data_IF_107441894105
#
_entry.id   IF_107441894105
#
_cell.length_a   1.000
_cell.length_b   1.000
_cell.length_c   1.000
_cell.angle_alpha   90.00
_cell.angle_beta   90.00
_cell.angle_gamma   90.00
#
_symmetry.space_group_name_H-M   'P 1'
#
loop_
_entity.id
_entity.type
_entity.pdbx_description
1 polymer ?
#
# COMPACT_ATOMS: atom_id res chain seq x y z
N UNK A 1 21.34 -2.23 -24.28
CA UNK A 1 20.26 -1.83 -23.67
C UNK A 1 19.30 -3.60 -23.39
N UNK A 2 19.05 -4.29 -22.22
CA UNK A 2 18.34 -5.64 -22.57
C UNK A 2 16.80 -5.40 -23.04
N UNK A 3 16.61 -6.29 -24.15
CA UNK A 3 15.58 -6.15 -25.24
C UNK A 3 14.43 -6.63 -24.12
N UNK A 4 13.83 -6.25 -23.02
CA UNK A 4 12.73 -6.49 -22.32
C UNK A 4 11.69 -5.49 -22.49
N UNK A 5 10.40 -6.02 -22.41
CA UNK A 5 9.69 -5.50 -22.54
C UNK A 5 8.84 -5.41 -21.36
N UNK A 6 9.10 -4.49 -20.41
CA UNK A 6 8.34 -4.15 -18.78
C UNK A 6 7.38 -2.84 -19.02
N UNK A 7 6.05 -3.40 -18.40
CA UNK A 7 5.26 -2.10 -18.17
C UNK A 7 5.02 -1.46 -16.63
N UNK A 8 4.84 -0.62 -16.83
CA UNK A 8 4.33 0.04 -14.99
C UNK A 8 2.97 -0.02 -15.26
N UNK A 9 2.41 -0.60 -14.67
CA UNK A 9 0.77 -0.54 -14.45
C UNK A 9 0.64 0.51 -12.81
N UNK A 10 -0.08 1.74 -13.53
CA UNK A 10 0.20 2.87 -12.54
C UNK A 10 -1.29 3.93 -13.30
N UNK A 11 -0.64 4.94 -12.73
CA UNK A 11 -1.83 6.33 -12.90
C UNK A 11 -0.98 7.65 -13.45
N UNK A 12 -1.12 7.67 -14.95
CA UNK A 12 -0.52 8.22 -15.53
C UNK A 12 -0.32 9.66 -15.59
N UNK A 13 0.55 10.23 -15.34
CA UNK A 13 1.05 11.70 -15.00
C UNK A 13 0.96 11.73 -13.23
N UNK A 14 1.36 10.90 -12.90
CA UNK A 14 1.63 10.60 -11.43
C UNK A 14 3.14 10.16 -11.14
N UNK A 15 3.56 11.72 -10.29
CA UNK A 15 5.17 11.24 -10.27
C UNK A 15 6.32 10.00 -10.23
N UNK A 16 5.42 9.01 -8.89
CA UNK A 16 5.76 8.28 -8.84
C UNK A 16 5.53 7.04 -9.85
N UNK A 17 4.91 7.26 -10.48
CA UNK A 17 4.48 6.05 -11.90
C UNK A 17 5.25 6.61 -13.16
N UNK A 18 5.48 7.60 -13.28
CA UNK A 18 6.43 8.41 -14.75
C UNK A 18 7.63 8.32 -14.18
N UNK A 19 8.16 8.61 -12.65
CA UNK A 19 9.46 8.02 -12.76
C UNK A 19 10.17 6.73 -12.64
N UNK A 20 8.92 5.43 -12.14
CA UNK A 20 9.39 4.14 -12.04
C UNK A 20 9.20 3.93 -13.56
N UNK A 21 8.55 4.32 -14.76
CA UNK A 21 8.59 3.59 -16.09
C UNK A 21 9.99 4.96 -16.66
N UNK A 22 10.25 5.94 -16.23
CA UNK A 22 11.20 6.34 -17.02
C UNK A 22 12.58 5.60 -16.58
N UNK A 23 12.38 5.04 -14.98
CA UNK A 23 13.70 3.86 -14.92
C UNK A 23 13.79 2.96 -15.62
N UNK A 24 12.38 2.12 -15.89
CA UNK A 24 12.00 0.77 -16.84
C UNK A 24 12.84 1.49 -18.67
N UNK A 25 12.34 2.41 -18.64
CA UNK A 25 13.21 3.11 -20.05
C UNK A 25 14.75 2.74 -20.09
N UNK A 26 15.32 3.64 -19.16
CA UNK A 26 16.63 3.66 -19.38
C UNK A 26 17.24 2.34 -18.97
N UNK A 27 16.95 1.09 -18.47
CA UNK A 27 17.28 -0.02 -18.50
C UNK A 27 16.98 -0.72 -20.00
N UNK A 28 15.90 -0.72 -20.39
CA UNK A 28 15.04 -1.60 -21.56
C UNK A 28 15.02 -1.15 -22.65
N UNK A 29 14.93 0.63 -22.80
CA UNK A 29 14.37 1.19 -24.18
C UNK A 29 13.03 0.88 -23.94
N UNK A 30 12.47 0.22 -23.21
CA UNK A 30 10.85 0.05 -23.28
C UNK A 30 10.25 1.14 -22.51
N UNK A 31 9.30 1.46 -23.36
CA UNK A 31 8.78 2.77 -21.81
C UNK A 31 6.76 2.37 -22.50
N UNK A 32 6.30 1.52 -21.60
CA UNK A 32 4.56 1.65 -21.17
C UNK A 32 4.00 1.79 -19.81
N UNK A 33 3.20 3.14 -19.54
CA UNK A 33 2.40 2.87 -18.53
C UNK A 33 1.11 2.66 -18.96
N UNK A 34 0.65 1.72 -17.93
CA UNK A 34 -1.11 0.95 -17.75
C UNK A 34 -1.90 1.25 -17.33
N UNK A 35 -2.82 2.24 -17.57
CA UNK A 35 -4.01 2.48 -16.70
C UNK A 35 -4.53 1.55 -16.83
N UNK A 36 -5.27 0.67 -15.79
CA UNK A 36 -6.22 -0.18 -15.77
C UNK A 36 -7.58 0.46 -15.63
N UNK A 37 -8.16 1.78 -15.72
CA UNK A 37 -8.97 1.97 -16.20
C UNK A 37 -9.94 1.37 -17.61
N UNK A 38 -8.74 1.31 -18.59
CA UNK A 38 -8.47 1.26 -20.06
C UNK A 38 -8.18 0.00 -20.76
N UNK A 39 -7.92 -0.90 -19.74
CA UNK A 39 -7.39 -2.18 -20.43
C UNK A 39 -8.95 -3.13 -20.23
N UNK A 40 -8.72 -3.88 -21.83
CA UNK A 40 -9.85 -4.93 -22.37
C UNK A 40 -9.37 -6.22 -22.31
N UNK A 41 -10.13 -6.80 -21.51
CA UNK A 41 -9.86 -8.28 -21.74
C UNK A 41 -11.01 -9.27 -22.51
N UNK A 42 -10.26 -10.01 -23.43
CA UNK A 42 -11.14 -10.97 -24.51
C UNK A 42 -10.93 -11.91 -23.18
N UNK A 43 -11.88 -12.86 -22.98
CA UNK A 43 -11.75 -13.75 -22.39
C UNK A 43 -11.64 -14.97 -23.65
N UNK A 44 -12.09 -14.96 -24.39
CA UNK A 44 -12.40 -15.71 -25.24
C UNK A 44 -10.97 -16.11 -26.04
N UNK A 45 -10.11 -15.33 -26.36
CA UNK A 45 -8.68 -15.39 -26.62
C UNK A 45 -8.12 -15.10 -25.72
N UNK A 46 -8.20 -15.33 -24.17
CA UNK A 46 -7.39 -14.94 -23.36
C UNK A 46 -6.58 -13.91 -23.56
N UNK A 47 -6.96 -12.70 -24.60
CA UNK A 47 -6.09 -11.48 -24.56
C UNK A 47 -6.47 -10.29 -23.40
N UNK A 48 -5.13 -9.73 -22.43
CA UNK A 48 -5.42 -8.65 -21.74
C UNK A 48 -4.70 -7.19 -22.75
N UNK A 49 -5.61 -6.31 -23.28
CA UNK A 49 -4.79 -5.26 -24.14
C UNK A 49 -4.92 -4.10 -23.52
N UNK A 50 -3.97 -3.00 -23.94
CA UNK A 50 -4.01 -1.52 -23.63
C UNK A 50 -3.33 -1.31 -24.78
N UNK A 51 -4.20 -0.03 -25.62
CA UNK A 51 -3.79 0.41 -26.82
C UNK A 51 -2.33 0.31 -27.27
N UNK A 52 -3.12 -0.95 -27.93
CA UNK A 52 -2.69 -2.22 -29.01
C UNK A 52 -1.36 -3.07 -28.82
N UNK A 53 -1.15 -3.04 -27.09
CA UNK A 53 -0.23 -4.09 -26.32
C UNK A 53 -1.12 -5.10 -25.74
N UNK A 54 -0.44 -6.38 -26.10
CA UNK A 54 -0.95 -7.50 -25.53
C UNK A 54 -0.32 -7.70 -24.29
N UNK A 55 -1.12 -7.38 -23.08
CA UNK A 55 -0.05 -7.41 -21.61
C UNK A 55 0.18 -8.86 -21.57
N UNK A 56 0.03 -9.88 -22.03
CA UNK A 56 -0.13 -11.33 -21.80
C UNK A 56 1.34 -11.49 -22.92
N UNK A 57 2.17 -10.83 -23.54
CA UNK A 57 2.84 -10.71 -24.16
C UNK A 57 4.43 -9.94 -23.69
N UNK A 58 3.90 -9.53 -22.74
CA UNK A 58 5.24 -8.62 -21.74
C UNK A 58 6.01 -9.51 -21.25
N UNK A 59 7.32 -9.50 -20.84
CA UNK A 59 8.49 -10.20 -20.42
C UNK A 59 7.72 -9.73 -18.49
N UNK A 60 7.64 -8.56 -18.33
CA UNK A 60 6.71 -7.94 -16.95
C UNK A 60 5.85 -6.79 -16.78
N UNK A 61 5.22 -7.15 -15.36
CA UNK A 61 4.59 -6.02 -15.01
C UNK A 61 5.08 -5.76 -13.92
N UNK A 62 5.39 -4.28 -13.48
CA UNK A 62 5.56 -3.44 -12.34
C UNK A 62 3.92 -3.10 -12.07
N UNK A 63 3.33 -3.29 -10.69
CA UNK A 63 1.88 -3.02 -10.32
C UNK A 63 2.55 -1.55 -9.45
N UNK A 64 2.53 -0.57 -9.74
CA UNK A 64 2.99 1.08 -9.00
C UNK A 64 1.30 1.39 -8.27
N UNK A 65 0.51 1.34 -9.24
CA UNK A 65 -0.90 1.90 -8.40
C UNK A 65 -2.40 1.15 -9.46
N UNK A 66 -3.34 0.73 -8.83
CA UNK A 66 -4.30 -0.09 -9.61
C UNK A 66 -5.87 0.59 -9.82
N UNK A 67 -5.66 2.59 -9.27
CA UNK A 67 -6.24 3.24 -9.78
C UNK A 67 -6.51 4.58 -8.98
N UNK A 68 -7.40 5.16 -9.32
CA UNK A 68 -7.12 6.71 -8.20
C UNK A 68 -8.08 6.45 -6.53
N UNK A 69 -8.68 5.27 -6.43
CA UNK A 69 -9.67 5.24 -5.09
C UNK A 69 -9.69 3.68 -5.28
N UNK A 70 -9.30 3.29 -3.88
CA UNK A 70 -9.73 1.69 -3.58
C UNK A 70 -11.27 1.94 -3.54
N UNK A 71 -11.79 1.01 -4.53
CA UNK A 71 -13.25 0.09 -4.24
C UNK A 71 -13.19 -1.10 -4.79
N UNK A 72 -14.20 -1.69 -4.78
CA UNK A 72 -14.01 -2.84 -5.49
C UNK A 72 -13.62 -3.28 -6.83
N UNK A 73 -13.76 -2.52 -7.90
CA UNK A 73 -12.95 -1.93 -8.94
C UNK A 73 -11.98 -2.16 -8.53
N UNK A 74 -10.79 -2.05 -7.80
CA UNK A 74 -9.55 -2.38 -7.79
C UNK A 74 -9.39 -3.81 -7.73
N UNK A 75 -10.00 -4.96 -6.71
CA UNK A 75 -10.39 -6.31 -7.01
C UNK A 75 -10.28 -6.48 -8.47
N UNK A 76 -11.17 -6.39 -8.92
CA UNK A 76 -11.63 -6.52 -10.66
C UNK A 76 -10.12 -6.49 -11.48
N UNK A 77 -9.46 -5.13 -11.52
CA UNK A 77 -8.46 -4.58 -11.75
C UNK A 77 -7.45 -5.39 -11.32
N UNK A 78 -6.87 -6.25 -10.09
CA UNK A 78 -6.03 -6.69 -10.31
C UNK A 78 -6.41 -8.50 -10.61
N UNK A 79 -7.73 -9.35 -11.06
CA UNK A 79 -8.03 -10.14 -11.41
C UNK A 79 -7.78 -10.07 -13.12
N UNK A 80 -7.64 -8.87 -13.40
CA UNK A 80 -7.45 -8.82 -14.73
C UNK A 80 -5.73 -9.18 -15.46
N UNK A 81 -5.32 -8.78 -14.05
CA UNK A 81 -3.90 -8.72 -13.97
C UNK A 81 -3.09 -10.47 -14.12
N UNK A 82 -4.49 -10.95 -13.04
CA UNK A 82 -4.13 -12.48 -13.40
C UNK A 82 -3.88 -13.23 -14.53
N UNK A 83 -4.82 -12.96 -15.54
CA UNK A 83 -4.47 -13.33 -16.62
C UNK A 83 -3.44 -13.25 -17.13
N UNK A 84 -2.46 -12.10 -17.50
CA UNK A 84 -1.08 -12.18 -17.93
C UNK A 84 0.18 -12.90 -16.89
N UNK A 85 -0.45 -12.61 -15.82
CA UNK A 85 0.60 -13.62 -14.58
C UNK A 85 0.06 -15.17 -15.37
N UNK A 86 -0.88 -15.53 -15.63
CA UNK A 86 -1.29 -17.44 -15.81
C UNK A 86 -0.57 -17.64 -17.20
N UNK A 87 -0.81 -16.23 -18.23
CA UNK A 87 -0.06 -16.19 -19.98
C UNK A 87 1.69 -16.58 -19.50
N UNK A 88 2.74 -16.38 -17.88
CA UNK A 88 3.46 -16.31 -17.91
C UNK A 88 4.48 -15.25 -17.90
N UNK A 89 3.66 -13.74 -17.73
CA UNK A 89 3.90 -12.57 -17.14
C UNK A 89 4.41 -12.43 -15.87
N UNK A 90 6.16 -11.90 -15.69
CA UNK A 90 5.89 -11.95 -14.47
C UNK A 90 5.43 -10.42 -13.60
N UNK A 91 4.85 -10.84 -12.58
CA UNK A 91 4.25 -9.35 -11.83
C UNK A 91 4.36 -9.14 -10.83
N UNK A 92 5.05 -7.74 -10.41
CA UNK A 92 5.79 -7.41 -9.30
C UNK A 92 5.09 -6.42 -8.41
N UNK A 93 4.34 -6.85 -7.55
CA UNK A 93 4.07 -7.39 -6.87
C UNK A 93 2.85 -8.32 -7.67
N UNK A 94 2.82 -9.39 -7.25
CA UNK A 94 1.55 -10.61 -7.54
C UNK A 94 0.22 -10.40 -6.99
N UNK A 95 -0.42 -9.72 -8.11
CA UNK A 95 -2.06 -9.09 -7.78
C UNK A 95 -2.42 -10.38 -6.43
N UNK A 96 -2.21 -11.26 -6.27
CA UNK A 96 -3.21 -11.94 -4.99
C UNK A 96 -2.54 -11.76 -3.71
N UNK A 97 -1.62 -10.70 -3.54
CA UNK A 97 -1.24 -10.47 -2.60
C UNK A 97 -1.38 -8.97 -2.54
N UNK A 98 -1.40 -8.49 -3.56
CA UNK A 98 -1.60 -7.29 -3.12
C UNK A 98 -3.53 -7.53 -2.62
N UNK A 99 -3.89 -8.20 -3.09
CA UNK A 99 -5.73 -8.19 -2.34
C UNK A 99 -5.73 -7.98 -1.27
N UNK A 100 -4.52 -8.65 -0.48
CA UNK A 100 -4.35 -8.88 0.63
C UNK A 100 -4.35 -7.77 1.66
N UNK A 101 -3.91 -6.33 0.70
CA UNK A 101 -3.60 -4.80 1.58
C UNK A 101 -4.53 -4.19 0.58
N UNK A 102 -4.95 -3.99 0.28
CA UNK A 102 -5.89 -3.29 -0.59
C UNK A 102 -7.11 -2.86 0.24
N UNK A 103 -7.63 -4.27 0.68
CA UNK A 103 -8.54 -4.26 2.07
C UNK A 103 -7.80 -3.93 3.39
N UNK A 104 -8.20 -2.96 4.24
CA UNK A 104 -7.87 -2.42 5.44
C UNK A 104 -8.19 -3.79 6.76
N UNK A 105 -9.20 -4.35 6.45
CA UNK A 105 -9.27 -5.74 7.10
C UNK A 105 -8.82 -6.70 6.96
N UNK A 106 -8.26 -7.17 6.02
CA UNK A 106 -7.39 -8.43 5.69
C UNK A 106 -6.30 -7.94 6.18
N UNK A 107 -5.60 -6.69 5.66
CA UNK A 107 -4.31 -6.63 6.26
C UNK A 107 -4.67 -6.23 8.16
N UNK A 108 -5.24 -5.79 8.37
CA UNK A 108 -5.40 -6.10 9.69
C UNK A 108 -5.34 -7.09 11.12
N UNK A 109 -6.35 -8.24 9.96
CA UNK A 109 -6.54 -9.28 10.78
C UNK A 109 -5.15 -10.36 10.66
N UNK A 110 -4.65 -10.20 9.41
CA UNK A 110 -3.44 -11.08 9.51
C UNK A 110 -2.05 -10.64 10.09
N UNK A 111 -1.83 -8.77 10.51
CA UNK A 111 -1.37 -8.47 11.35
C UNK A 111 -1.14 -8.81 12.86
N UNK A 112 -2.88 -8.70 13.24
CA UNK A 112 -3.39 -9.36 14.51
C UNK A 112 -2.89 -10.65 15.19
N UNK A 113 -2.95 -11.92 14.05
CA UNK A 113 -2.93 -13.22 14.07
C UNK A 113 -1.47 -13.61 13.90
N UNK A 114 -0.15 -12.40 13.66
CA UNK A 114 0.85 -12.63 13.43
C UNK A 114 1.48 -11.57 15.45
N UNK A 115 0.57 -11.58 15.65
CA UNK A 115 0.86 -10.83 17.09
C UNK A 115 1.67 -9.62 16.89
N UNK A 116 1.60 -8.72 15.71
CA UNK A 116 1.85 -7.54 15.24
C UNK A 116 1.26 -6.70 15.99
N UNK A 117 2.02 -6.10 17.07
CA UNK A 117 1.63 -4.47 17.86
C UNK A 117 0.81 -3.55 17.02
N UNK A 118 -0.36 -3.33 17.64
CA UNK A 118 -1.31 -2.08 16.71
C UNK A 118 -2.21 -1.81 17.31
N UNK A 119 -2.80 -0.80 17.70
CA UNK A 119 -4.23 0.32 17.80
C UNK A 119 -4.81 -0.73 18.34
N UNK A 120 -5.46 -0.65 19.30
CA UNK A 120 -6.59 -1.54 19.28
C UNK A 120 -7.58 -1.47 18.65
N UNK A 121 -8.51 -2.52 18.35
CA UNK A 121 -9.59 -2.06 17.07
C UNK A 121 -10.65 -3.23 17.18
N UNK A 122 -11.77 -2.18 17.14
CA UNK A 122 -13.03 -2.96 16.70
C UNK A 122 -13.77 -2.62 15.51
N UNK A 123 -13.99 -4.18 14.95
CA UNK A 123 -15.00 -4.19 13.74
C UNK A 123 -16.42 -4.32 13.72
N UNK A 124 -17.35 -3.65 13.24
CA UNK A 124 -18.71 -3.95 13.64
C UNK A 124 -20.06 -3.33 12.24
N UNK A 125 -20.90 -3.73 12.13
CA UNK A 125 -21.80 -3.32 11.57
C UNK A 125 -22.89 -2.73 12.77
N UNK A 126 -22.82 -2.86 13.77
CA UNK A 126 -23.41 -2.34 14.87
C UNK A 126 -23.49 -1.12 15.84
N UNK A 127 -24.47 -0.34 15.69
CA UNK A 127 -24.00 1.05 16.31
C UNK A 127 -24.19 1.45 17.24
N UNK A 128 -24.42 0.36 17.99
CA UNK A 128 -24.63 0.32 19.73
C UNK A 128 -23.15 -0.26 19.87
N UNK A 129 -22.52 -1.46 19.70
CA UNK A 129 -21.29 -1.39 19.77
C UNK A 129 -20.03 -0.74 19.13
N UNK A 130 -20.36 0.20 18.22
CA UNK A 130 -19.51 1.48 18.07
C UNK A 130 -19.87 2.23 18.71
N UNK A 131 -20.68 2.69 19.45
CA UNK A 131 -20.91 3.70 20.22
C UNK A 131 -20.01 2.79 22.06
N UNK A 132 -19.77 1.72 21.77
CA UNK A 132 -19.18 1.08 23.11
C UNK A 132 -17.78 1.08 22.93
N UNK A 133 -17.23 0.87 21.46
CA UNK A 133 -15.65 1.04 21.26
C UNK A 133 -15.24 2.58 21.55
N UNK A 134 -15.96 3.26 21.63
CA UNK A 134 -15.54 4.60 21.22
C UNK A 134 -15.62 5.57 22.94
N UNK A 135 -16.70 4.61 23.87
CA UNK A 135 -16.49 4.89 24.67
C UNK A 135 -15.58 3.94 25.24
N UNK A 136 -14.91 2.77 25.30
CA UNK A 136 -13.90 2.19 25.43
C UNK A 136 -12.62 3.27 25.40
N UNK A 137 -12.27 3.59 24.03
CA UNK A 137 -11.30 4.08 23.86
C UNK A 137 -11.30 5.42 23.74
N UNK A 138 -12.12 6.40 24.70
CA UNK A 138 -12.36 7.70 24.53
C UNK A 138 -12.28 8.39 23.45
N UNK A 139 -11.72 7.53 22.47
CA UNK A 139 -11.12 8.49 20.99
C UNK A 139 -11.09 7.44 20.12
N UNK A 140 -11.72 7.57 19.07
CA UNK A 140 -11.38 6.71 18.09
C UNK A 140 -11.61 7.34 16.85
N UNK A 141 -10.48 6.69 16.19
CA UNK A 141 -10.66 6.67 14.38
C UNK A 141 -11.48 5.96 13.35
N UNK A 142 -12.38 6.29 12.58
CA UNK A 142 -12.90 5.54 11.88
C UNK A 142 -12.68 6.06 10.18
N UNK A 143 -12.36 4.63 10.27
CA UNK A 143 -12.00 4.30 8.91
C UNK A 143 -12.38 3.61 7.70
N UNK A 144 -12.56 3.55 6.77
CA UNK A 144 -13.26 3.09 5.21
C UNK A 144 -12.11 2.28 5.34
N UNK A 145 -12.90 0.84 5.05
CA UNK A 145 -11.98 -0.50 4.59
C UNK A 145 -10.91 -0.02 3.22
N UNK A 146 -11.61 0.53 2.36
CA UNK A 146 -11.09 0.95 0.88
C UNK A 146 -11.00 2.41 0.87
N UNK A 147 -9.37 2.64 1.76
CA UNK A 147 -9.02 4.01 1.54
C UNK A 147 -7.61 4.22 1.47
N UNK A 148 -6.91 5.71 1.14
CA UNK A 148 -5.89 5.93 0.90
C UNK A 148 -5.51 7.45 1.42
N UNK A 149 -4.29 7.77 2.01
CA UNK A 149 -4.16 9.04 2.46
C UNK A 149 -5.34 9.57 3.54
N UNK A 150 -5.37 9.00 4.29
CA UNK A 150 -6.25 9.16 5.40
C UNK A 150 -8.04 9.69 4.88
N UNK A 151 -8.34 9.54 3.52
CA UNK A 151 -9.50 10.09 2.70
C UNK A 151 -10.56 9.08 3.34
N UNK A 152 -11.61 10.20 4.03
CA UNK A 152 -13.37 9.49 4.46
C UNK A 152 -12.76 9.35 6.18
N UNK A 153 -11.48 9.14 7.16
CA UNK A 153 -11.28 9.01 8.11
C UNK A 153 -11.72 10.09 8.57
N UNK A 154 -12.91 9.81 10.02
CA UNK A 154 -12.83 10.64 10.97
C UNK A 154 -12.65 10.12 12.26
N UNK A 155 -12.41 11.15 13.38
CA UNK A 155 -12.38 11.17 14.73
C UNK A 155 -13.33 11.49 15.88
N UNK A 156 -13.92 10.17 16.39
CA UNK A 156 -14.90 9.99 17.22
C UNK A 156 -14.62 10.09 18.55
N UNK A 157 -15.41 11.36 19.21
CA UNK A 157 -14.55 11.23 20.91
C UNK A 157 -15.47 11.26 21.42
N UNK A 158 -15.68 10.42 23.25
CA UNK A 158 -16.44 10.55 24.18
C UNK A 158 -16.70 12.16 24.82
N UNK A 159 -15.85 12.67 24.21
CA UNK A 159 -16.20 14.20 24.95
C UNK A 159 -17.00 14.76 23.91
N UNK A 160 -17.65 14.37 23.25
CA UNK A 160 -18.59 14.95 21.90
C UNK A 160 -20.31 15.06 22.32
N UNK A 161 -19.88 13.79 23.56
CA UNK A 161 -21.10 13.61 24.30
C UNK A 161 -21.99 12.71 23.52
N UNK A 162 -23.31 12.00 24.23
CA UNK A 162 -23.75 10.57 23.64
C UNK A 162 -24.47 10.65 22.16
N UNK A 163 -25.41 11.66 21.79
CA UNK A 163 -26.20 12.21 21.36
C UNK A 163 -25.37 12.54 19.75
N UNK A 164 -24.20 13.82 19.98
CA UNK A 164 -23.24 13.94 19.23
C UNK A 164 -22.27 12.63 18.59
N UNK A 165 -22.07 12.01 19.56
CA UNK A 165 -21.02 10.09 18.75
C UNK A 165 -21.87 9.40 17.95
N UNK A 166 -23.28 8.77 18.31
CA UNK A 166 -24.17 8.63 17.81
C UNK A 166 -24.67 9.23 16.34
N UNK A 167 -25.01 10.46 16.10
CA UNK A 167 -25.10 10.80 15.08
C UNK A 167 -24.07 10.60 13.86
N UNK A 168 -22.86 11.03 14.49
CA UNK A 168 -21.60 10.88 13.63
C UNK A 168 -21.04 9.85 13.24
N UNK A 169 -21.20 8.52 13.79
CA UNK A 169 -21.28 7.03 13.81
C UNK A 169 -22.75 6.48 12.70
N UNK A 170 -23.57 6.85 12.56
CA UNK A 170 -25.12 6.27 12.18
C UNK A 170 -24.63 7.07 10.40
N UNK A 171 -24.04 9.14 10.56
CA UNK A 171 -23.33 9.47 9.23
C UNK A 171 -22.29 8.91 8.31
N UNK A 172 -21.23 7.76 9.38
CA UNK A 172 -20.05 7.11 8.90
C UNK A 172 -20.17 6.25 8.45
N UNK A 173 -21.10 5.21 9.11
CA UNK A 173 -22.00 4.03 8.53
C UNK A 173 -22.82 3.83 7.39
N UNK A 174 -23.43 5.06 6.98
CA UNK A 174 -24.37 5.20 5.79
C UNK A 174 -22.81 4.97 4.43
N UNK A 175 -21.89 5.44 4.48
CA UNK A 175 -21.53 5.34 3.40
C UNK A 175 -20.24 4.12 3.43
N UNK A 176 -20.42 3.52 5.01
CA UNK A 176 -19.34 2.37 5.42
C UNK A 176 -19.89 1.62 5.94
N UNK A 177 -20.77 0.93 5.65
CA UNK A 177 -21.48 -0.45 6.57
C UNK A 177 -21.00 -1.15 7.48
N UNK A 178 -19.78 -1.37 6.97
CA UNK A 178 -18.75 -2.35 7.88
C UNK A 178 -18.14 -1.28 8.32
N UNK A 179 -18.34 -0.89 9.58
CA UNK A 179 -17.11 0.07 10.36
C UNK A 179 -16.03 -0.43 10.96
N UNK A 180 -14.76 0.21 10.75
CA UNK A 180 -13.33 -0.11 11.06
C UNK A 180 -13.33 1.14 11.99
N UNK A 181 -12.83 0.70 13.59
CA UNK A 181 -13.14 1.37 14.64
C UNK A 181 -11.61 1.12 15.10
N UNK A 182 -10.68 2.43 15.21
CA UNK A 182 -9.65 2.28 15.92
C UNK A 182 -9.25 3.18 16.68
N UNK A 183 -8.74 2.80 17.96
CA UNK A 183 -7.99 3.68 19.25
C UNK A 183 -7.05 5.08 18.65
N UNK A 184 -7.60 6.02 18.46
CA UNK A 184 -6.46 6.81 18.28
C UNK A 184 -5.52 7.26 18.88
N UNK A 185 -4.00 6.54 18.67
CA UNK A 185 -2.97 6.74 19.15
C UNK A 185 -1.95 8.28 19.19
N UNK A 186 -1.57 8.39 20.26
CA UNK A 186 -1.08 9.68 20.45
C UNK A 186 0.48 9.06 19.68
N UNK A 187 0.71 9.96 18.55
CA UNK A 187 1.97 10.09 18.01
C UNK A 187 3.04 10.81 18.40
N UNK A 188 2.84 11.70 18.62
CA UNK A 188 3.68 12.64 19.12
C UNK A 188 4.12 13.79 17.92
N UNK A 189 3.91 13.55 16.74
CA UNK A 189 3.23 14.49 15.71
C UNK A 189 4.65 13.68 14.69
N UNK A 190 4.71 12.70 14.50
CA UNK A 190 5.41 12.04 13.82
C UNK A 190 5.16 10.16 13.81
N UNK A 191 5.02 9.94 12.48
CA UNK A 191 5.34 8.33 12.28
C UNK A 191 6.59 8.27 11.15
N UNK A 192 6.69 6.81 10.89
CA UNK A 192 7.69 6.42 9.97
C UNK A 192 7.42 5.40 8.72
N UNK A 193 7.62 5.23 7.71
CA UNK A 193 7.39 4.50 6.83
C UNK A 193 8.56 3.70 6.43
N UNK A 194 8.73 2.43 6.87
CA UNK A 194 10.21 1.26 6.40
C UNK A 194 9.96 0.74 5.67
N UNK A 195 11.19 1.43 4.75
CA UNK A 195 10.71 0.84 2.89
C UNK A 195 11.61 -0.55 3.37
N UNK A 196 10.75 -1.83 2.02
CA UNK A 196 11.22 -2.80 2.16
C UNK A 196 11.47 -2.91 0.23
N UNK A 197 12.61 -4.15 -0.10
CA UNK A 197 12.08 -4.19 -1.66
C UNK A 197 12.83 -5.85 -1.88
N UNK A 198 11.89 -6.66 -2.14
CA UNK A 198 12.31 -8.47 -1.87
C UNK A 198 12.62 -8.68 -0.67
N UNK A 199 11.82 -8.22 0.61
CA UNK A 199 12.00 -8.41 2.05
C UNK A 199 13.25 -7.30 2.77
N UNK A 200 13.91 -7.11 1.87
CA UNK A 200 14.87 -6.66 2.27
C UNK A 200 14.82 -4.92 2.62
N UNK A 201 15.47 -4.56 4.01
CA UNK A 201 15.06 -3.03 4.62
C UNK A 201 16.13 -2.55 3.51
N UNK A 202 15.71 -1.06 3.07
CA UNK A 202 16.03 -0.36 2.49
C UNK A 202 16.44 0.76 3.14
N UNK A 203 15.78 1.32 4.05
CA UNK A 203 15.86 2.53 4.87
C UNK A 203 14.00 3.22 5.53
N UNK A 204 14.36 3.93 6.46
CA UNK A 204 13.08 5.18 7.05
C UNK A 204 13.32 6.37 6.80
N UNK A 205 11.70 6.59 6.44
CA UNK A 205 11.73 8.02 6.74
C UNK A 205 10.77 8.61 7.60
N UNK A 206 10.56 9.29 8.34
CA UNK A 206 9.58 10.06 8.96
C UNK A 206 8.74 11.10 7.87
N UNK A 207 7.38 10.64 9.11
CA UNK A 207 6.35 12.13 8.25
C UNK A 207 6.08 12.96 9.27
N UNK A 208 6.47 14.13 9.56
CA UNK A 208 6.37 15.27 10.56
C UNK A 208 5.30 16.11 10.42
N UNK A 209 4.30 15.98 11.15
CA UNK A 209 3.70 17.05 11.30
C UNK A 209 3.97 18.54 11.85
N UNK A 210 3.66 19.52 11.10
CA UNK A 210 3.76 21.19 11.27
C UNK A 210 2.44 21.60 12.34
N UNK A 211 1.76 20.91 12.26
CA UNK A 211 0.65 21.71 12.86
C UNK A 211 -0.26 20.91 13.85
N UNK A 212 -0.92 20.76 14.83
CA UNK A 212 -1.68 20.05 15.79
C UNK A 212 -2.68 19.14 14.91
N UNK A 213 -2.74 18.95 13.57
CA UNK A 213 -3.31 17.91 12.88
C UNK A 213 -2.96 16.43 13.88
N UNK A 214 -4.22 15.82 13.90
CA UNK A 214 -4.52 14.56 14.35
C UNK A 214 -3.88 13.55 13.68
N UNK A 215 -3.34 13.48 12.54
CA UNK A 215 -2.93 12.62 11.41
C UNK A 215 -1.01 14.03 11.10
N UNK A 216 -0.36 12.28 10.15
CA UNK A 216 0.72 13.21 9.90
C UNK A 216 1.43 13.24 8.47
N UNK A 217 -0.23 12.63 7.74
CA UNK A 217 0.03 12.68 6.21
C UNK A 217 0.46 14.08 5.58
N UNK A 218 1.13 14.06 5.04
CA UNK A 218 1.75 14.74 3.59
C UNK A 218 0.53 16.06 3.34
N UNK A 219 -0.93 15.52 3.29
CA UNK A 219 -1.78 16.14 2.79
C UNK A 219 -2.58 16.68 3.74
N UNK A 220 -2.38 16.62 5.16
CA UNK A 220 -2.37 17.59 6.42
C UNK A 220 -1.37 18.42 6.66
N UNK A 221 -0.33 18.80 5.53
CA UNK A 221 0.77 19.74 5.76
C UNK A 221 2.12 18.72 6.70
N UNK A 222 2.47 17.56 6.66
CA UNK A 222 3.44 16.85 6.86
C UNK A 222 4.82 16.87 6.32
N UNK A 223 5.61 16.59 6.61
CA UNK A 223 7.05 17.06 5.52
C UNK A 223 7.13 15.43 5.98
N UNK A 224 8.50 15.21 5.03
CA UNK A 224 9.16 14.35 5.04
C UNK A 224 10.46 14.52 5.86
N UNK A 225 11.72 13.34 6.50
CA UNK A 225 12.44 13.45 6.93
C UNK A 225 12.94 11.93 7.11
N UNK A 226 14.57 12.33 7.07
CA UNK A 226 15.13 11.02 7.57
C UNK A 226 14.81 9.88 9.01
N UNK A 227 14.46 9.40 9.06
CA UNK A 227 14.08 8.70 9.99
C UNK A 227 15.53 7.58 10.62
N UNK A 228 15.79 7.04 11.76
CA UNK A 228 16.76 5.57 12.05
C UNK A 228 15.98 5.38 13.53
N UNK A 229 14.74 4.25 12.51
CA UNK A 229 14.85 3.47 13.85
C UNK A 229 15.44 2.69 14.32
N UNK A 230 15.15 2.25 15.61
CA UNK A 230 15.91 0.81 16.53
C UNK A 230 15.30 -0.28 15.62
N UNK A 231 16.54 -1.69 16.05
CA UNK A 231 16.74 -2.38 15.98
C UNK A 231 15.67 -3.90 15.92
N UNK A 232 14.97 -3.58 16.97
CA UNK A 232 13.56 -3.93 17.32
C UNK A 232 12.21 -3.66 16.50
N UNK A 233 12.36 -2.25 16.07
CA UNK A 233 11.16 -1.36 15.15
C UNK A 233 12.01 -2.14 13.53
N UNK A 234 12.85 -1.97 13.32
CA UNK A 234 13.20 -2.98 12.09
C UNK A 234 12.91 -4.11 11.86
N UNK A 235 13.51 -5.06 12.89
CA UNK A 235 12.91 -6.19 12.56
C UNK A 235 11.35 -6.62 12.83
N UNK A 236 10.24 -5.47 14.14
CA UNK A 236 8.94 -5.98 14.04
C UNK A 236 8.50 -5.11 12.18
N UNK A 237 9.21 -4.17 12.20
CA UNK A 237 8.38 -3.97 10.55
C UNK A 237 8.27 -4.91 9.56
N UNK A 238 10.22 -5.58 9.61
CA UNK A 238 10.31 -6.48 9.12
C UNK A 238 9.56 -8.07 8.95
N UNK A 239 9.10 -8.49 9.98
CA UNK A 239 7.69 -9.29 10.20
C UNK A 239 6.78 -9.05 10.03
N UNK A 240 6.43 -7.67 10.17
CA UNK A 240 4.87 -7.38 9.15
C UNK A 240 4.92 -7.75 7.74
N UNK A 241 5.92 -6.79 7.08
CA UNK A 241 6.22 -7.25 5.77
C UNK A 241 6.43 -8.60 5.53
N UNK A 242 6.95 -9.71 5.99
CA UNK A 242 7.01 -10.82 5.44
C UNK A 242 5.85 -11.53 5.09
N UNK A 243 4.96 -11.18 6.10
CA UNK A 243 3.38 -11.74 6.02
C UNK A 243 2.87 -11.69 4.70
N UNK A 244 3.40 -10.90 4.02
CA UNK A 244 2.71 -10.22 2.68
C UNK A 244 3.28 -11.16 1.51
N UNK A 245 4.57 -11.01 1.23
CA UNK A 245 5.67 -11.27 0.38
C UNK A 245 5.79 -10.20 -0.81
N UNK A 246 5.20 -9.07 -0.38
CA UNK A 246 5.78 -7.76 -1.77
C UNK A 246 7.03 -7.81 -1.93
N UNK A 247 6.82 -7.47 -3.41
CA UNK A 247 8.52 -6.88 -4.24
C UNK A 247 8.64 -6.06 -3.21
N UNK A 248 7.82 -5.16 -3.79
CA UNK A 248 8.07 -3.67 -2.63
C UNK A 248 7.13 -2.88 -1.83
N UNK A 249 7.08 -2.68 -0.73
CA UNK A 249 6.29 -2.04 0.34
C UNK A 249 6.47 -0.87 1.01
N UNK A 250 6.00 -0.32 1.66
CA UNK A 250 6.33 0.46 3.06
C UNK A 250 5.42 0.10 4.30
N UNK A 251 5.85 0.12 5.38
CA UNK A 251 5.64 -0.32 6.42
C UNK A 251 5.19 0.95 7.42
N UNK A 252 4.03 1.28 7.83
CA UNK A 252 3.77 2.27 8.70
C UNK A 252 4.03 2.50 10.05
N UNK A 253 4.73 2.60 11.06
CA UNK A 253 5.34 2.67 12.18
C UNK A 253 5.19 3.51 13.00
N UNK A 254 4.19 3.86 14.38
CA UNK A 254 4.67 4.74 15.25
C UNK A 254 5.57 4.07 16.50
N UNK A 255 5.87 5.27 16.75
CA UNK A 255 6.46 5.22 18.20
C UNK A 255 5.39 5.83 19.35
N UNK A 256 5.17 5.21 20.56
CA UNK A 256 3.90 5.61 21.48
C UNK A 256 4.46 5.58 22.63
N UNK A 257 4.13 6.02 24.12
CA UNK A 257 4.63 5.78 25.27
C UNK A 257 4.35 4.10 25.34
N UNK A 258 3.77 3.56 24.87
CA UNK A 258 3.53 2.08 25.32
C UNK A 258 4.41 1.33 24.49
N UNK A 259 4.98 1.14 23.02
CA UNK A 259 5.95 0.70 22.53
C UNK A 259 5.84 1.04 20.96
N UNK A 260 6.55 0.43 20.24
CA UNK A 260 6.22 0.91 18.64
C UNK A 260 5.04 0.50 18.17
N UNK A 261 4.43 0.69 17.29
CA UNK A 261 3.01 0.36 16.90
C UNK A 261 3.26 -0.05 15.08
N UNK A 262 2.56 -0.75 14.30
CA UNK A 262 2.41 -0.55 13.48
C UNK A 262 1.00 -0.15 13.05
N UNK A 263 0.47 0.64 11.91
CA UNK A 263 -0.87 0.81 11.48
C UNK A 263 -1.10 -0.01 10.12
N UNK A 264 -0.37 -0.54 9.52
CA UNK A 264 -0.54 -0.68 7.93
C UNK A 264 0.70 -0.96 7.04
N UNK A 265 0.66 -2.49 6.06
CA UNK A 265 1.87 -2.53 5.37
C UNK A 265 1.12 -2.06 3.82
N UNK A 266 1.68 -1.69 3.17
CA UNK A 266 1.55 -0.99 2.06
C UNK A 266 1.21 -1.33 1.13
N UNK A 267 0.10 -1.86 0.30
CA UNK A 267 -0.27 -2.38 -1.29
C UNK A 267 0.79 -1.82 -2.30
N UNK A 268 1.08 -0.13 -2.21
CA UNK A 268 1.63 0.53 -3.18
C UNK A 268 2.62 1.71 -2.90
N UNK A 269 3.76 1.14 -1.80
CA UNK A 269 4.54 1.78 -0.76
C UNK A 269 4.93 3.10 -1.69
N UNK A 270 4.97 3.97 -1.22
CA UNK A 270 5.47 5.50 -2.03
C UNK A 270 6.78 6.02 -2.34
N UNK A 271 7.25 6.36 -3.20
CA UNK A 271 8.74 6.66 -3.08
C UNK A 271 9.08 7.83 -2.77
N UNK A 272 8.14 8.96 -2.55
CA UNK A 272 8.73 10.22 -2.12
C UNK A 272 9.59 10.56 -0.75
N UNK A 273 8.85 9.63 0.10
CA UNK A 273 9.35 9.25 1.32
C UNK A 273 10.90 9.20 1.12
N UNK A 274 11.57 7.80 0.39
CA UNK A 274 12.60 7.79 0.09
C UNK A 274 13.63 8.69 -0.67
N UNK A 275 12.82 9.37 -1.67
CA UNK A 275 13.27 10.32 -1.81
C UNK A 275 13.92 12.09 -1.39
N UNK A 276 12.84 12.30 -0.64
CA UNK A 276 12.95 13.92 0.05
C UNK A 276 13.42 13.51 1.43
N UNK A 277 13.63 12.13 2.26
CA UNK A 277 13.85 12.07 3.63
C UNK A 277 15.30 11.46 3.22
N UNK A 278 14.91 10.74 2.56
CA UNK A 278 16.86 9.78 2.05
C UNK A 278 17.75 10.06 0.92
N UNK A 279 17.38 10.94 0.07
CA UNK A 279 17.84 10.95 -1.05
C UNK A 279 18.14 9.71 -2.34
N UNK A 280 17.26 8.71 -1.48
CA UNK A 280 16.94 7.42 -2.23
C UNK A 280 16.57 7.19 -3.43
N UNK A 281 16.77 7.03 -4.71
CA UNK A 281 16.43 6.48 -5.95
C UNK A 281 15.39 4.85 -5.59
N UNK A 282 14.07 4.91 -5.30
CA UNK A 282 13.75 3.83 -5.09
C UNK A 282 13.27 3.38 -6.09
N UNK A 283 12.93 4.22 -7.24
CA UNK A 283 12.49 3.98 -8.85
C UNK A 283 13.56 2.73 -9.15
N UNK A 284 14.29 3.40 -9.54
CA UNK A 284 15.92 2.52 -9.93
C UNK A 284 16.19 1.44 -9.33
N UNK A 285 16.19 1.66 -7.89
CA UNK A 285 16.60 0.07 -7.55
C UNK A 285 15.80 -0.84 -7.11
N UNK A 286 14.05 -0.58 -7.35
CA UNK A 286 13.15 -1.28 -7.62
C UNK A 286 13.21 -2.17 -9.15
N UNK A 287 13.96 -1.09 -10.44
CA UNK A 287 13.87 -1.89 -11.53
C UNK A 287 14.86 -2.84 -11.60
N UNK A 288 15.90 -2.62 -10.94
CA UNK A 288 17.15 -3.76 -11.03
C UNK A 288 16.69 -4.89 -9.75
N UNK A 289 16.53 -4.31 -9.08
CA UNK A 289 15.47 -5.82 -8.57
C UNK A 289 14.48 -6.53 -9.12
N UNK A 290 14.21 -6.27 -10.00
CA UNK A 290 12.70 -6.67 -11.12
C UNK A 290 13.91 -7.53 -12.29
N UNK A 291 15.10 -7.34 -12.82
CA UNK A 291 16.24 -7.25 -13.88
C UNK A 291 16.82 -8.45 -12.95
N UNK A 292 17.20 -8.49 -11.89
CA UNK A 292 17.70 -9.44 -11.13
C UNK A 292 16.94 -10.67 -11.13
N UNK A 293 15.75 -10.95 -10.66
CA UNK A 293 14.31 -11.75 -10.85
C UNK A 293 14.00 -12.04 -12.26
N UNK A 294 14.64 -11.14 -13.47
CA UNK A 294 13.92 -11.92 -14.71
C UNK A 294 15.35 -12.90 -14.67
N UNK A 295 16.61 -11.96 -15.08
CA UNK A 295 17.67 -13.22 -14.89
C UNK A 295 17.85 -14.01 -14.39
N UNK A 296 17.70 -14.53 -13.00
CA UNK A 296 17.49 -15.88 -12.28
C UNK A 296 16.83 -17.07 -13.16
N UNK A 297 15.99 -16.87 -14.08
CA UNK A 297 15.09 -18.14 -14.16
C UNK A 297 15.19 -18.36 -15.58
N UNK A 298 16.44 -17.95 -16.48
CA UNK A 298 16.75 -18.61 -17.53
C UNK A 298 17.59 -19.99 -17.33
N UNK A 299 16.54 -20.89 -17.29
CA UNK A 299 17.16 -22.32 -17.37
C UNK A 299 18.24 -22.69 -18.59
N UNK A 300 19.23 -22.63 -17.52
CA UNK A 300 20.28 -23.30 -19.03
C UNK A 300 19.91 -24.57 -19.75
N UNK A 301 19.18 -24.24 -20.73
CA UNK A 301 19.26 -25.35 -21.86
C UNK A 301 20.50 -26.15 -21.66
N UNK A 302 20.90 -26.97 -21.37
CA UNK A 302 22.22 -27.80 -21.93
C UNK A 302 21.72 -28.27 -22.96
N UNK A 303 21.46 -27.90 -24.37
CA UNK A 303 21.88 -28.68 -25.45
C UNK A 303 22.68 -29.68 -25.16
N UNK A 304 21.98 -31.16 -25.29
CA UNK A 304 22.56 -32.13 -25.56
C UNK A 304 22.42 -33.01 -26.63
#
# INVERSE_FOLDING_TARGET
MLNLKIAVVGLPGKWSTETLADAVEKKTGFRLIVDMDKVVLNLDSLELTYQGHNLCQLDAIIIKKIGHQYSPNSLDRLELLRVAENAGVKVFSQPVKILRLIDRLSCTVTLRNADIPMPATVITEEIDEAIAAVNKFGSAIFKPLYSTKARGMCVISKKDGKTKVRKNIEAFKTANPMMYIQQKAALGGRDMGLMFLGGRYLGAYARVSKNDAWNTTINSGGEYAAADPSTEIIAMASKAQDLFDMSYTTVDVAETDKGAIVFEVSAFGGFRGGKEGLNLDVAELYVDFVLTKLEQKTPYVVSI
#
